data_IF_299478825001
#
_entry.id   IF_299478825001
#
_cell.length_a   1.000
_cell.length_b   1.000
_cell.length_c   1.000
_cell.angle_alpha   90.00
_cell.angle_beta   90.00
_cell.angle_gamma   90.00
#
_symmetry.space_group_name_H-M   'P 1'
#
loop_
_entity.id
_entity.type
_entity.pdbx_description
1 polymer ?
#
# COMPACT_ATOMS: atom_id res chain seq x y z
N UNK A 1 -7.37 -20.72 5.27
CA UNK A 1 -8.17 -19.63 4.85
C UNK A 1 -7.49 -19.20 3.37
N UNK A 2 -8.13 -19.36 2.04
CA UNK A 2 -7.53 -18.85 0.99
C UNK A 2 -7.88 -17.76 0.53
N UNK A 3 -6.77 -17.03 1.24
CA UNK A 3 -7.04 -15.01 1.00
C UNK A 3 -7.51 -14.82 -0.59
N UNK A 4 -8.31 -14.54 -0.97
CA UNK A 4 -9.01 -14.17 -2.41
C UNK A 4 -8.14 -12.92 -2.59
N UNK A 5 -7.00 -12.79 -3.28
CA UNK A 5 -6.56 -11.24 -3.66
C UNK A 5 -7.03 -10.61 -4.09
N UNK A 6 -7.33 -9.71 -3.67
CA UNK A 6 -8.86 -8.97 -4.12
C UNK A 6 -8.25 -7.77 -4.78
N UNK A 7 -7.94 -7.54 -6.27
CA UNK A 7 -7.67 -6.86 -6.88
C UNK A 7 -8.24 -4.97 -6.60
N UNK A 8 -7.92 -4.66 -5.56
CA UNK A 8 -8.70 -3.69 -5.04
C UNK A 8 -7.82 -1.81 -5.02
N UNK A 9 -7.71 -1.25 -5.60
CA UNK A 9 -7.30 -0.16 -5.48
C UNK A 9 -7.26 0.82 -3.83
N UNK A 10 -6.21 1.86 -3.74
CA UNK A 10 -5.76 2.17 -2.28
C UNK A 10 -7.26 3.08 -1.91
N UNK A 11 -7.95 3.80 -2.94
CA UNK A 11 -9.24 4.57 -2.98
C UNK A 11 -10.00 3.85 -2.38
N UNK A 12 -10.41 2.67 -2.52
CA UNK A 12 -11.58 1.15 -2.69
C UNK A 12 -10.98 0.95 -0.97
N UNK A 13 -9.60 0.33 -1.02
CA UNK A 13 -9.25 0.02 0.42
C UNK A 13 -9.70 1.51 1.58
N UNK A 14 -9.42 2.40 0.96
CA UNK A 14 -9.76 3.32 2.42
C UNK A 14 -11.05 3.55 2.39
N UNK A 15 -11.85 3.60 1.35
CA UNK A 15 -13.23 3.91 1.78
C UNK A 15 -13.91 2.87 2.48
N UNK A 16 -13.36 1.56 2.05
CA UNK A 16 -14.16 0.37 2.83
C UNK A 16 -13.56 0.31 4.54
N UNK A 17 -12.69 1.28 4.99
CA UNK A 17 -12.58 1.56 6.26
C UNK A 17 -13.37 2.69 6.74
N UNK A 18 -14.23 3.51 5.98
CA UNK A 18 -15.27 4.61 6.12
C UNK A 18 -13.92 6.10 6.34
N UNK A 19 -12.95 6.06 5.65
CA UNK A 19 -11.81 6.89 5.90
C UNK A 19 -12.27 7.81 4.59
N UNK A 20 -12.37 9.47 4.89
CA UNK A 20 -11.82 10.56 3.57
C UNK A 20 -10.66 10.48 3.40
N UNK A 21 -10.07 11.14 2.05
CA UNK A 21 -8.97 11.09 2.05
C UNK A 21 -8.15 12.20 3.03
N UNK A 22 -8.99 13.56 3.75
CA UNK A 22 -8.13 14.41 4.56
C UNK A 22 -7.97 13.42 5.35
N UNK A 23 -9.03 12.55 6.48
CA UNK A 23 -8.90 11.90 7.66
C UNK A 23 -8.01 10.57 7.65
N UNK A 24 -7.80 10.15 6.04
CA UNK A 24 -6.21 9.02 6.04
C UNK A 24 -5.39 9.78 5.90
N UNK A 25 -5.25 10.78 5.19
CA UNK A 25 -3.79 11.59 5.29
C UNK A 25 -3.56 12.19 6.95
N UNK A 26 -4.20 12.55 7.93
CA UNK A 26 -4.26 13.64 8.55
C UNK A 26 -3.72 12.11 9.55
N UNK A 27 -4.40 10.30 9.75
CA UNK A 27 -3.83 9.44 9.99
C UNK A 27 -2.93 8.90 9.71
N UNK A 28 -1.83 9.43 8.56
CA UNK A 28 -0.67 8.64 8.28
C UNK A 28 0.13 9.94 8.53
N UNK A 29 -0.32 11.29 9.15
CA UNK A 29 0.57 12.19 9.83
C UNK A 29 1.21 13.15 8.23
N UNK A 30 0.48 12.87 7.06
CA UNK A 30 0.75 13.48 5.54
C UNK A 30 -0.07 14.73 5.01
N UNK A 31 0.13 15.56 4.36
CA UNK A 31 -0.90 16.28 3.38
C UNK A 31 -2.19 15.48 2.94
N UNK A 32 -3.28 16.38 2.22
CA UNK A 32 -4.15 15.87 2.29
C UNK A 32 -3.93 15.56 0.74
N UNK A 33 -3.19 16.40 -0.15
CA UNK A 33 -2.19 16.78 -1.42
C UNK A 33 -1.75 15.38 -1.85
N UNK A 34 -0.18 15.29 -0.66
CA UNK A 34 -0.05 14.04 -0.89
C UNK A 34 -0.78 13.06 -0.99
N UNK A 35 -1.66 12.42 -0.20
CA UNK A 35 -2.45 11.44 -0.50
C UNK A 35 -3.35 11.17 -1.41
N UNK A 36 -3.96 12.22 -2.05
CA UNK A 36 -4.39 12.66 -3.05
C UNK A 36 -3.67 12.30 -4.50
N UNK A 37 -2.15 12.70 -4.14
CA UNK A 37 -1.32 12.23 -5.55
C UNK A 37 -1.30 10.83 -5.54
N UNK A 38 -0.89 10.00 -4.44
CA UNK A 38 -0.97 8.85 -4.03
C UNK A 38 -1.86 7.70 -4.50
N UNK A 39 -3.23 8.21 -4.54
CA UNK A 39 -4.30 7.32 -5.05
C UNK A 39 -4.38 7.30 -6.33
N UNK A 40 -4.26 8.73 -6.85
CA UNK A 40 -3.89 8.83 -8.42
C UNK A 40 -2.58 7.76 -9.31
N UNK A 41 -1.43 7.77 -8.29
CA UNK A 41 -0.22 7.56 -8.89
C UNK A 41 0.13 6.44 -7.58
N UNK A 42 0.36 5.23 -7.61
CA UNK A 42 0.31 4.04 -6.41
C UNK A 42 1.69 3.96 -6.68
N UNK A 43 2.40 3.69 -7.98
CA UNK A 43 3.92 3.68 -7.86
C UNK A 43 4.66 4.64 -7.61
N UNK A 44 4.68 5.66 -7.19
CA UNK A 44 5.25 6.87 -6.62
C UNK A 44 5.42 6.27 -4.77
N UNK A 45 4.68 6.23 -4.46
CA UNK A 45 4.42 5.65 -2.98
C UNK A 45 5.99 4.82 -2.52
N UNK A 46 6.75 5.20 -1.48
CA UNK A 46 7.96 4.98 -0.76
C UNK A 46 8.07 3.25 -0.36
N UNK A 47 8.70 2.56 -0.25
CA UNK A 47 8.23 1.12 0.35
C UNK A 47 7.82 1.58 1.87
N UNK A 48 8.55 2.58 2.72
CA UNK A 48 8.01 3.12 4.35
C UNK A 48 6.93 3.20 4.07
N UNK A 49 6.21 4.37 3.15
CA UNK A 49 4.93 4.86 3.18
C UNK A 49 3.80 3.35 2.81
N UNK A 50 4.19 2.71 1.72
CA UNK A 50 3.47 1.67 1.90
C UNK A 50 2.81 0.77 3.06
N UNK A 51 4.23 0.18 3.63
CA UNK A 51 3.92 -0.04 4.88
C UNK A 51 2.68 0.59 6.00
N UNK A 52 3.22 1.94 6.09
CA UNK A 52 2.59 2.70 6.93
C UNK A 52 0.83 2.81 6.66
N UNK A 53 0.74 3.07 5.38
CA UNK A 53 -0.44 2.41 4.62
C UNK A 53 -1.66 0.90 5.04
N UNK A 54 -0.24 0.12 4.45
CA UNK A 54 -1.16 -1.41 4.74
C UNK A 54 -1.08 -1.54 6.75
N UNK A 55 -0.70 -1.05 7.56
CA UNK A 55 -0.36 -1.36 8.90
C UNK A 55 -1.85 -0.34 9.18
N UNK A 56 -2.17 0.94 9.06
CA UNK A 56 -3.21 1.57 8.51
C UNK A 56 -4.68 1.17 8.53
N UNK A 57 -4.75 0.21 7.49
CA UNK A 57 -5.83 -0.36 6.49
C UNK A 57 -6.03 -1.35 7.48
N UNK A 58 -5.26 -1.85 8.20
CA UNK A 58 -5.07 -3.61 8.55
C UNK A 58 -5.40 -4.49 7.42
N UNK A 59 -4.23 -4.34 6.96
CA UNK A 59 -4.10 -5.29 5.11
C UNK A 59 -2.88 -5.62 5.09
N UNK A 60 -2.63 -6.90 4.35
CA UNK A 60 -0.86 -6.79 4.01
C UNK A 60 -0.85 -5.99 3.29
N UNK A 61 0.45 -5.82 2.83
CA UNK A 61 1.65 -5.22 2.00
C UNK A 61 0.76 -5.42 0.82
N UNK A 62 0.97 -6.60 -0.10
CA UNK A 62 0.75 -7.17 -1.16
C UNK A 62 -0.55 -6.65 -1.60
N UNK A 63 -1.82 -6.46 -0.83
CA UNK A 63 -2.88 -5.58 -1.22
C UNK A 63 -3.19 -4.42 -1.82
N UNK A 64 -1.89 -3.70 -1.39
CA UNK A 64 -2.30 -2.16 -1.60
C UNK A 64 -1.35 -1.96 -2.74
N UNK A 65 0.01 -2.95 -2.85
CA UNK A 65 0.72 -2.52 -4.04
C UNK A 65 0.15 -3.45 -5.12
N UNK A 66 0.32 -2.51 -6.54
CA UNK A 66 0.11 -3.15 -7.51
C UNK A 66 1.56 -3.24 -7.78
N UNK A 67 1.76 -4.56 -7.82
CA UNK A 67 3.36 -5.28 -8.37
C UNK A 67 3.03 -5.21 -9.90
N UNK A 68 2.91 -3.96 -10.33
CA UNK A 68 2.96 -4.28 -12.12
C UNK A 68 4.64 -5.16 -12.16
N UNK A 69 4.92 -5.58 -13.09
CA UNK A 69 6.24 -6.13 -13.42
C UNK A 69 7.35 -5.48 -13.27
N UNK A 70 7.10 -4.36 -13.60
CA UNK A 70 8.15 -3.23 -13.67
C UNK A 70 8.43 -1.96 -12.81
N UNK A 71 7.38 -2.66 -11.21
CA UNK A 71 7.25 -1.37 -9.86
C UNK A 71 8.89 -2.26 -9.37
N UNK A 72 9.47 -1.26 -8.95
CA UNK A 72 10.59 -1.26 -7.89
C UNK A 72 10.52 -2.22 -6.81
N UNK A 73 9.20 -2.22 -6.27
CA UNK A 73 8.91 -2.97 -4.83
C UNK A 73 9.10 -4.82 -5.84
N UNK A 74 8.61 -5.03 -6.97
CA UNK A 74 8.84 -6.24 -7.12
C UNK A 74 10.74 -6.62 -6.90
N UNK A 75 11.44 -5.89 -7.17
CA UNK A 75 12.52 -6.64 -6.91
C UNK A 75 12.43 -6.31 -5.53
N UNK A 76 12.37 -5.66 -4.46
CA UNK A 76 12.66 -5.46 -2.50
C UNK A 76 11.89 -6.70 -2.45
N UNK A 77 10.84 -7.24 -2.79
CA UNK A 77 10.08 -8.31 -1.63
C UNK A 77 10.40 -9.28 -2.43
N UNK A 78 11.18 -9.72 -3.27
CA UNK A 78 12.19 -10.72 -3.96
C UNK A 78 13.24 -11.28 -3.27
N UNK A 79 14.04 -10.54 -2.44
CA UNK A 79 15.37 -10.13 -1.85
C UNK A 79 15.18 -10.88 -0.01
N UNK A 80 14.16 -10.64 -0.02
CA UNK A 80 13.53 -10.44 1.71
C UNK A 80 13.17 -12.32 1.72
N UNK A 81 12.77 -13.10 0.75
CA UNK A 81 13.01 -14.82 0.64
C UNK A 81 14.42 -15.29 0.88
N UNK A 82 15.32 -14.74 0.37
CA UNK A 82 16.77 -15.83 0.34
C UNK A 82 17.47 -15.86 1.31
N UNK A 83 17.18 -14.64 2.59
CA UNK A 83 17.82 -14.49 3.30
C UNK A 83 16.92 -15.72 5.17
N UNK A 84 16.30 -16.27 4.90
CA UNK A 84 15.70 -17.25 6.01
C UNK A 84 15.90 -18.61 5.76
N UNK A 85 16.67 -19.16 4.89
CA UNK A 85 17.19 -20.24 4.75
C UNK A 85 18.73 -20.46 4.64
N UNK A 86 19.48 -20.35 6.25
CA UNK A 86 20.23 -20.92 6.28
C UNK A 86 20.30 -20.71 7.55
#
# INVERSE_FOLDING_TARGET
MKCIKQNLKLDEWRKRKGYTQSSFASKLGISPSTYNIWENNPEIIKPKDAFKIAKTLDISIDEIIFLKDESYFKYVLVEEKEHQTT
#
